data_IF_168383134896
#
_entry.id   IF_168383134896
#
_cell.length_a   1.000
_cell.length_b   1.000
_cell.length_c   1.000
_cell.angle_alpha   90.00
_cell.angle_beta   90.00
_cell.angle_gamma   90.00
#
_symmetry.space_group_name_H-M   'P 1'
#
loop_
_entity.id
_entity.type
_entity.pdbx_description
1 polymer ?
#
# COMPACT_ATOMS: atom_id res chain seq x y z
N UNK A 1 39.68 -0.39 -8.98
CA UNK A 1 39.47 -0.79 -7.82
C UNK A 1 37.96 -1.72 -8.01
N UNK A 2 38.09 -2.73 -7.89
CA UNK A 2 37.50 -4.07 -7.80
C UNK A 2 36.22 -4.11 -7.28
N UNK A 3 35.09 -3.70 -7.73
CA UNK A 3 33.56 -4.15 -7.17
C UNK A 3 33.69 -5.69 -6.36
N UNK A 4 33.71 -5.98 -5.21
CA UNK A 4 33.14 -6.94 -4.85
C UNK A 4 32.00 -7.50 -5.39
N UNK A 5 31.65 -8.46 -6.15
CA UNK A 5 30.08 -9.21 -6.64
C UNK A 5 30.09 -10.20 -5.16
N UNK A 6 29.33 -9.77 -4.94
CA UNK A 6 28.81 -10.73 -3.64
C UNK A 6 28.69 -12.02 -4.30
N UNK A 7 28.79 -13.13 -4.27
CA UNK A 7 29.05 -14.46 -4.90
C UNK A 7 27.48 -14.93 -4.47
N UNK A 8 27.09 -14.89 -5.72
CA UNK A 8 25.47 -15.26 -5.40
C UNK A 8 25.51 -17.25 -4.70
N UNK A 9 25.15 -17.29 -3.59
CA UNK A 9 24.61 -18.36 -3.18
C UNK A 9 23.82 -19.31 -4.53
N UNK A 10 24.37 -20.11 -5.27
CA UNK A 10 23.67 -20.59 -6.40
C UNK A 10 22.60 -21.87 -5.78
N UNK A 11 22.41 -21.77 -4.64
CA UNK A 11 21.75 -22.48 -3.84
C UNK A 11 20.13 -21.72 -3.36
N UNK A 12 20.07 -20.22 -3.27
CA UNK A 12 19.33 -19.73 -2.63
C UNK A 12 18.16 -19.49 -3.50
N UNK A 13 16.65 -19.58 -3.22
CA UNK A 13 15.81 -19.62 -3.71
C UNK A 13 14.70 -19.21 -3.06
N UNK A 14 13.84 -18.50 -3.78
CA UNK A 14 12.65 -17.73 -2.67
C UNK A 14 11.45 -17.38 -3.66
N UNK A 15 10.31 -17.95 -3.29
CA UNK A 15 9.27 -17.67 -3.97
C UNK A 15 8.36 -17.09 -3.00
N UNK A 16 8.23 -15.30 -3.27
CA UNK A 16 7.12 -14.71 -2.61
C UNK A 16 5.20 -14.69 -3.59
N UNK A 17 4.77 -14.47 -2.76
CA UNK A 17 3.52 -14.48 -3.73
C UNK A 17 3.07 -12.46 -3.01
N UNK A 18 2.72 -11.94 -4.08
CA UNK A 18 2.32 -10.82 -4.00
C UNK A 18 0.59 -10.76 -4.07
N UNK A 19 0.04 -9.86 -3.63
CA UNK A 19 -1.21 -9.92 -3.51
C UNK A 19 -1.94 -8.57 -3.26
N UNK A 20 -2.74 -8.11 -4.42
CA UNK A 20 -3.83 -6.64 -4.76
C UNK A 20 -4.91 -6.47 -5.15
N UNK A 21 -5.78 -5.95 -4.77
CA UNK A 21 -7.60 -5.50 -5.15
C UNK A 21 -7.64 -5.59 -6.80
N UNK A 22 -6.54 -4.90 -7.48
CA UNK A 22 -6.45 -3.74 -8.52
C UNK A 22 -6.99 -5.70 -10.03
N UNK A 23 -7.64 -4.76 -10.61
CA UNK A 23 -7.86 -5.63 -11.60
C UNK A 23 -6.60 -5.82 -12.80
N UNK A 24 -6.97 -6.75 -13.40
CA UNK A 24 -5.88 -7.32 -14.31
C UNK A 24 -5.29 -6.41 -15.16
N UNK A 25 -6.15 -5.55 -15.74
CA UNK A 25 -6.01 -4.79 -16.66
C UNK A 25 -5.82 -2.94 -16.36
N UNK A 26 -5.49 -2.86 -14.97
CA UNK A 26 -5.26 -1.65 -14.17
C UNK A 26 -3.86 -1.36 -14.09
N UNK A 27 -3.31 -0.41 -14.18
CA UNK A 27 -2.13 0.08 -14.67
C UNK A 27 -1.22 -0.61 -13.35
N UNK A 28 -1.37 -0.41 -11.97
CA UNK A 28 -0.66 -0.89 -10.89
C UNK A 28 -0.36 -2.89 -10.83
N UNK A 29 -1.61 -3.37 -11.57
CA UNK A 29 -1.27 -4.57 -11.85
C UNK A 29 0.04 -5.19 -12.85
N UNK A 30 0.11 -4.02 -14.22
CA UNK A 30 0.81 -4.07 -15.02
C UNK A 30 2.31 -3.58 -14.33
N UNK A 31 2.72 -3.15 -13.85
CA UNK A 31 4.00 -2.59 -12.99
C UNK A 31 4.37 -3.35 -12.01
N UNK A 32 3.55 -4.00 -11.41
CA UNK A 32 3.57 -5.27 -10.24
C UNK A 32 4.00 -6.57 -10.90
N UNK A 33 3.61 -7.10 -11.91
CA UNK A 33 4.18 -7.69 -13.05
C UNK A 33 5.86 -7.79 -13.17
N UNK A 34 5.82 -6.53 -13.80
CA UNK A 34 7.09 -5.72 -14.55
C UNK A 34 8.33 -5.67 -13.59
N UNK A 35 7.54 -5.59 -12.06
CA UNK A 35 8.39 -5.28 -10.55
C UNK A 35 8.38 -6.81 -10.35
N UNK A 36 7.52 -7.69 -10.51
CA UNK A 36 8.34 -9.06 -10.66
C UNK A 36 9.31 -9.84 -11.24
N UNK A 37 9.11 -9.64 -12.81
CA UNK A 37 9.79 -9.79 -13.67
C UNK A 37 11.38 -8.91 -13.77
N UNK A 38 11.79 -8.06 -13.27
CA UNK A 38 13.30 -7.58 -13.07
C UNK A 38 13.48 -7.93 -11.75
N UNK A 39 13.14 -8.34 -10.89
CA UNK A 39 13.59 -8.92 -9.92
C UNK A 39 14.53 -10.69 -10.20
N UNK A 40 13.23 -11.32 -10.68
CA UNK A 40 13.87 -12.26 -11.73
C UNK A 40 14.93 -12.32 -11.99
N UNK A 41 15.11 -10.88 -13.13
CA UNK A 41 15.97 -11.34 -14.08
C UNK A 41 17.26 -10.36 -13.63
N UNK A 42 17.19 -9.84 -11.93
CA UNK A 42 18.27 -9.36 -11.32
C UNK A 42 19.06 -9.87 -10.65
N UNK A 43 18.13 -11.30 -9.64
CA UNK A 43 18.55 -12.14 -8.96
C UNK A 43 19.28 -13.71 -9.83
N UNK A 44 19.12 -13.29 -11.13
CA UNK A 44 19.32 -14.76 -12.16
C UNK A 44 17.94 -15.29 -11.25
N UNK A 45 16.60 -15.54 -11.01
CA UNK A 45 15.92 -16.31 -10.89
C UNK A 45 16.04 -16.77 -9.56
N UNK A 46 17.00 -16.53 -8.72
CA UNK A 46 17.33 -16.83 -7.04
C UNK A 46 15.72 -15.86 -6.41
N UNK A 47 15.04 -14.60 -6.75
CA UNK A 47 13.65 -14.54 -6.45
C UNK A 47 12.80 -14.64 -7.12
N UNK A 48 11.77 -15.18 -6.77
CA UNK A 48 10.24 -15.28 -8.09
C UNK A 48 9.61 -14.38 -7.42
N UNK A 49 8.67 -13.53 -7.23
CA UNK A 49 7.22 -13.12 -7.41
C UNK A 49 6.49 -13.24 -8.06
N UNK A 50 5.10 -14.14 -7.61
CA UNK A 50 3.96 -14.84 -7.89
C UNK A 50 2.68 -14.07 -7.66
N UNK A 51 2.49 -12.88 -8.69
CA UNK A 51 1.58 -12.04 -8.47
C UNK A 51 -0.01 -12.35 -8.99
N UNK A 52 -0.64 -12.25 -7.70
CA UNK A 52 -2.27 -12.69 -7.54
C UNK A 52 -2.42 -11.21 -7.55
N UNK A 53 -3.61 -11.09 -8.76
CA UNK A 53 -4.59 -9.69 -8.81
C UNK A 53 -5.73 -10.01 -8.05
N UNK A 54 -6.93 -8.82 -8.60
CA UNK A 54 -8.15 -9.09 -8.59
C UNK A 54 -8.90 -9.89 -7.28
N UNK A 55 -8.28 -9.75 -6.15
CA UNK A 55 -8.65 -10.40 -4.71
C UNK A 55 -8.46 -12.32 -5.21
N UNK A 56 -7.68 -12.84 -5.87
CA UNK A 56 -7.52 -13.65 -5.64
C UNK A 56 -6.92 -14.72 -4.67
N UNK A 57 -6.22 -13.99 -3.80
CA UNK A 57 -6.07 -13.94 -2.34
C UNK A 57 -6.06 -13.14 -1.67
N UNK A 58 -5.77 -13.38 0.13
CA UNK A 58 -5.76 -12.33 1.10
C UNK A 58 -5.75 -10.61 0.44
N UNK A 59 -6.43 -9.69 0.86
CA UNK A 59 -6.35 -8.84 0.37
C UNK A 59 -7.13 -7.38 1.71
N UNK A 60 -6.50 -6.71 1.62
CA UNK A 60 -6.67 -5.32 2.58
C UNK A 60 -6.01 -5.40 4.06
N UNK A 61 -6.67 -5.90 5.05
CA UNK A 61 -6.05 -6.31 6.06
C UNK A 61 -5.70 -7.61 6.00
N UNK A 62 -6.17 -8.17 5.69
CA UNK A 62 -5.87 -10.13 5.39
C UNK A 62 -4.37 -9.66 4.85
N UNK A 63 -4.39 -9.19 4.09
CA UNK A 63 -2.87 -9.17 3.59
C UNK A 63 -1.76 -8.63 4.30
N UNK A 64 -1.88 -7.41 5.00
CA UNK A 64 -1.20 -6.98 5.56
C UNK A 64 -0.99 -8.22 7.31
N UNK A 65 -1.77 -9.13 7.38
CA UNK A 65 -1.42 -9.60 8.34
C UNK A 65 -1.11 -11.16 8.09
N UNK A 66 -0.98 -11.16 6.61
CA UNK A 66 -0.06 -12.38 6.39
C UNK A 66 1.54 -12.19 6.47
N UNK A 67 1.94 -11.08 6.26
CA UNK A 67 3.25 -10.23 6.83
C UNK A 67 3.55 -10.70 7.89
N UNK A 68 2.83 -10.14 8.55
CA UNK A 68 2.55 -9.97 10.13
C UNK A 68 3.10 -11.53 10.68
N UNK A 69 2.50 -12.16 10.26
CA UNK A 69 2.35 -13.83 10.11
C UNK A 69 3.62 -14.20 9.89
N UNK A 70 4.35 -14.24 8.93
CA UNK A 70 5.96 -14.66 8.56
C UNK A 70 5.72 -15.29 7.66
N UNK A 71 4.55 -14.99 6.46
CA UNK A 71 4.66 -15.92 5.38
C UNK A 71 5.43 -15.20 4.15
N UNK A 72 6.22 -16.21 3.11
CA UNK A 72 6.70 -15.61 2.17
C UNK A 72 5.24 -14.74 1.21
N UNK A 73 5.60 -14.13 1.82
CA UNK A 73 4.39 -12.51 1.25
C UNK A 73 4.81 -11.00 1.01
N UNK A 74 4.12 -10.35 -0.26
CA UNK A 74 4.41 -9.32 -0.46
C UNK A 74 2.62 -8.71 -0.47
N UNK A 75 2.75 -7.77 0.64
CA UNK A 75 1.29 -7.24 0.40
C UNK A 75 1.13 -5.71 -0.25
N UNK A 76 0.30 -5.60 -0.95
CA UNK A 76 0.67 -4.79 -2.15
C UNK A 76 -0.70 -4.32 -1.80
N UNK A 77 -0.43 -2.60 -0.76
CA UNK A 77 -2.23 -2.09 -0.32
C UNK A 77 -1.73 -0.79 0.29
N UNK A 78 -2.76 0.10 0.37
CA UNK A 78 -3.10 1.22 0.70
C UNK A 78 -2.35 1.62 1.92
N UNK A 79 -1.69 2.78 2.22
CA UNK A 79 -1.02 2.85 3.55
C UNK A 79 -1.87 2.80 4.76
N UNK A 80 -2.95 3.22 4.60
CA UNK A 80 -3.93 3.53 5.79
C UNK A 80 -4.15 2.30 6.53
N UNK A 81 -3.94 1.11 6.05
CA UNK A 81 -3.87 -0.42 6.79
C UNK A 81 -3.32 -0.25 7.60
N UNK A 82 -1.75 0.18 7.65
CA UNK A 82 -0.46 0.55 8.51
C UNK A 82 -0.99 0.83 10.06
N UNK A 83 -1.49 2.05 9.68
CA UNK A 83 -2.34 2.61 10.99
C UNK A 83 -2.79 1.49 11.80
N UNK A 84 -3.56 0.50 11.42
CA UNK A 84 -3.82 -0.19 12.73
C UNK A 84 -2.42 -0.89 13.40
N UNK A 85 -1.44 -0.68 13.18
CA UNK A 85 0.22 -1.18 13.95
C UNK A 85 0.10 0.02 14.11
N UNK A 86 0.48 1.50 13.28
CA UNK A 86 1.51 2.81 13.83
C UNK A 86 -0.08 4.16 13.53
N UNK A 87 -0.52 4.78 14.32
CA UNK A 87 -1.72 5.17 13.86
C UNK A 87 -1.08 6.31 13.00
N UNK A 88 0.08 7.09 12.87
CA UNK A 88 1.31 7.51 12.55
C UNK A 88 0.35 7.58 11.10
N UNK A 89 0.72 6.45 10.41
CA UNK A 89 0.20 6.26 8.73
C UNK A 89 -1.19 6.90 8.78
N UNK A 90 -1.94 7.27 9.18
CA UNK A 90 -3.31 7.93 9.03
C UNK A 90 -2.80 9.32 8.87
N UNK A 91 -1.87 10.13 9.45
CA UNK A 91 -1.67 11.56 9.04
C UNK A 91 -0.89 11.15 7.70
N UNK A 92 -0.36 10.12 7.51
CA UNK A 92 0.59 10.17 6.18
C UNK A 92 -0.28 10.23 5.11
N UNK A 93 -1.48 9.79 4.62
CA UNK A 93 -2.13 9.92 3.97
C UNK A 93 -3.82 10.55 3.79
N UNK A 94 -4.15 11.14 5.34
CA UNK A 94 -4.78 12.11 5.24
C UNK A 94 -5.22 13.10 4.50
N UNK A 95 -7.21 13.10 4.33
CA UNK A 95 -7.19 14.04 2.75
C UNK A 95 -6.69 15.51 2.43
N UNK A 96 -6.32 16.26 1.82
CA UNK A 96 -6.06 17.20 1.50
C UNK A 96 -4.29 17.46 2.35
N UNK A 97 -3.91 16.63 2.54
CA UNK A 97 -2.59 16.80 2.90
C UNK A 97 -1.63 16.92 1.98
N UNK A 98 -2.24 16.62 0.48
CA UNK A 98 -0.42 17.05 -0.27
C UNK A 98 -1.19 18.22 -1.32
N UNK A 99 -0.75 19.35 -2.19
CA UNK A 99 -1.25 19.80 -3.01
C UNK A 99 -1.02 19.10 -4.48
N UNK A 100 0.11 17.61 -4.36
CA UNK A 100 0.59 16.85 -5.42
C UNK A 100 1.03 15.51 -5.11
N UNK A 101 1.53 14.27 -5.80
CA UNK A 101 1.84 13.74 -6.00
C UNK A 101 3.42 13.40 -5.66
N UNK A 102 4.09 14.59 -6.16
CA UNK A 102 5.42 14.95 -6.21
C UNK A 102 5.57 15.34 -4.47
N UNK A 103 4.53 15.68 -3.91
CA UNK A 103 5.06 16.47 -2.65
C UNK A 103 4.85 15.01 -1.74
N UNK A 104 3.73 14.35 -1.80
CA UNK A 104 3.78 13.11 -1.31
C UNK A 104 4.90 11.79 -1.28
N UNK A 105 5.26 12.25 -2.77
CA UNK A 105 6.70 11.18 -2.86
C UNK A 105 7.68 11.61 -2.10
N UNK A 106 7.39 13.40 -1.96
CA UNK A 106 9.33 13.81 -1.25
C UNK A 106 8.78 13.76 0.43
N UNK A 107 7.37 13.31 0.47
CA UNK A 107 7.28 13.35 2.46
C UNK A 107 7.96 11.61 2.40
N UNK A 108 7.40 10.51 1.90
CA UNK A 108 7.81 9.42 1.91
C UNK A 108 9.05 9.09 2.11
N UNK A 109 9.94 9.88 1.38
CA UNK A 109 11.67 9.92 1.48
C UNK A 109 12.39 10.37 2.65
N UNK A 110 11.14 10.95 3.25
CA UNK A 110 11.93 11.76 4.32
C UNK A 110 12.28 10.54 5.89
N UNK A 111 13.17 11.34 6.62
CA UNK A 111 13.92 10.36 7.91
C UNK A 111 12.86 10.20 8.28
N UNK A 112 11.43 11.11 8.58
CA UNK A 112 10.37 10.93 9.50
C UNK A 112 9.59 9.60 8.74
N UNK A 113 9.68 9.51 7.81
CA UNK A 113 8.39 8.26 7.70
C UNK A 113 9.29 7.18 7.37
N UNK A 114 10.93 7.11 7.24
CA UNK A 114 11.67 6.10 7.47
C UNK A 114 11.50 5.39 8.71
N UNK A 115 12.23 6.33 9.72
CA UNK A 115 12.00 6.06 11.32
C UNK A 115 10.20 5.37 11.49
N UNK A 116 9.61 5.83 10.71
CA UNK A 116 8.14 5.35 10.84
C UNK A 116 8.14 3.90 10.88
N UNK A 117 8.57 3.47 8.97
CA UNK A 117 8.90 2.30 8.85
C UNK A 117 9.80 1.32 9.49
N UNK A 118 10.49 1.62 10.03
CA UNK A 118 11.78 1.33 11.14
C UNK A 118 10.87 0.64 12.15
N UNK A 119 10.34 1.77 12.72
CA UNK A 119 9.56 0.91 14.01
C UNK A 119 8.56 0.03 13.43
N UNK A 120 7.49 0.16 12.39
CA UNK A 120 6.64 -1.42 12.22
C UNK A 120 7.15 -2.66 11.78
N UNK A 121 8.63 -2.57 11.18
CA UNK A 121 9.32 -3.11 11.35
C UNK A 121 10.48 -4.44 12.65
N UNK A 122 10.70 -2.77 13.61
CA UNK A 122 11.06 -3.64 15.03
C UNK A 122 9.89 -4.20 15.58
N UNK A 123 8.45 -3.98 15.38
CA UNK A 123 7.44 -4.09 16.61
C UNK A 123 6.97 -5.23 15.91
N UNK A 124 6.36 -5.35 14.75
CA UNK A 124 5.78 -6.10 14.07
C UNK A 124 6.23 -7.71 12.64
N UNK A 125 7.84 -6.76 12.18
CA UNK A 125 8.38 -7.61 11.42
C UNK A 125 7.53 -7.27 9.59
N UNK A 126 7.16 -5.60 10.18
CA UNK A 126 7.05 -5.55 8.63
C UNK A 126 7.88 -4.31 7.80
N UNK A 127 8.22 -5.12 6.94
CA UNK A 127 8.95 -3.99 6.10
C UNK A 127 8.63 -3.46 5.06
N UNK A 128 8.44 -2.22 5.55
CA UNK A 128 7.97 -1.25 3.93
C UNK A 128 8.96 -1.56 2.90
N UNK A 129 8.46 -1.58 1.40
CA UNK A 129 9.63 -1.53 0.29
C UNK A 129 9.96 -0.19 -0.09
N UNK A 130 7.90 0.21 -0.42
CA UNK A 130 7.94 1.46 -0.89
C UNK A 130 6.64 1.82 -0.47
N UNK A 131 6.33 3.16 -0.57
CA UNK A 131 5.46 4.07 -0.58
C UNK A 131 4.74 5.00 -1.42
N UNK A 132 5.22 4.93 -2.51
CA UNK A 132 5.13 5.34 -3.98
C UNK A 132 5.20 5.15 -5.32
N UNK A 133 3.89 3.95 -4.91
CA UNK A 133 3.33 3.35 -6.65
C UNK A 133 1.64 4.22 -6.31
N UNK A 134 1.77 5.21 -7.06
CA UNK A 134 0.31 6.02 -7.16
C UNK A 134 -0.49 5.26 -7.97
N UNK A 135 -2.00 5.34 -7.39
CA UNK A 135 -2.66 5.11 -8.32
C UNK A 135 -3.63 6.57 -8.59
N UNK A 136 -3.15 7.52 -8.23
CA UNK A 136 -3.54 9.10 -8.43
C UNK A 136 -4.35 9.44 -7.67
N UNK A 137 -5.24 10.40 -7.77
CA UNK A 137 -5.75 11.53 -6.22
C UNK A 137 -6.97 10.77 -6.18
N UNK A 138 -7.12 10.22 -5.25
CA UNK A 138 -8.61 10.22 -4.81
C UNK A 138 -10.11 10.86 -4.61
N UNK A 139 -10.83 10.50 -5.60
CA UNK A 139 -12.38 10.95 -5.81
C UNK A 139 -13.28 10.41 -5.36
N UNK A 140 -14.27 11.49 -4.77
CA UNK A 140 -15.85 11.20 -3.99
C UNK A 140 -16.73 10.83 -5.13
N UNK A 141 -17.42 9.71 -5.43
CA UNK A 141 -18.63 9.66 -6.58
C UNK A 141 -19.44 9.60 -5.52
N UNK A 142 -20.83 10.59 -6.35
CA UNK A 142 -22.00 10.03 -5.30
C UNK A 142 -22.98 10.56 -6.52
N UNK A 143 -24.43 9.94 -5.89
CA UNK A 143 -25.34 10.17 -6.96
C UNK A 143 -26.24 11.48 -7.27
N UNK A 144 -25.70 12.32 -6.15
CA UNK A 144 -26.21 13.56 -6.32
C UNK A 144 -24.68 14.41 -5.97
N UNK A 145 -25.12 15.80 -6.40
CA UNK A 145 -23.80 17.30 -6.60
C UNK A 145 -23.66 16.64 -5.08
N UNK A 146 -22.42 17.62 -4.59
CA UNK A 146 -22.27 17.61 -3.32
C UNK A 146 -20.87 19.12 -4.20
N UNK A 147 -21.49 20.00 -3.19
CA UNK A 147 -20.79 21.13 -3.01
C UNK A 147 -19.98 22.08 -1.91
N UNK A 148 -20.46 21.13 -0.73
CA UNK A 148 -19.97 21.76 0.34
C UNK A 148 -20.25 20.96 1.13
N UNK A 149 -19.41 20.39 2.90
CA UNK A 149 -19.48 19.49 3.41
C UNK A 149 -21.08 19.01 3.99
N UNK A 150 -21.76 20.22 3.95
CA UNK A 150 -23.03 19.92 4.68
C UNK A 150 -23.69 19.42 3.90
N UNK A 151 -23.68 18.84 2.27
CA UNK A 151 -24.57 18.33 1.86
C UNK A 151 -23.93 16.50 1.50
N UNK A 152 -22.86 16.14 2.09
CA UNK A 152 -22.61 14.75 2.82
C UNK A 152 -23.24 14.52 4.12
N UNK A 153 -23.98 14.96 4.69
CA UNK A 153 -24.68 14.96 5.56
C UNK A 153 -25.78 13.67 5.42
N UNK A 154 -25.85 12.35 6.39
CA UNK A 154 -26.30 11.51 6.43
C UNK A 154 -26.49 10.56 5.58
N UNK A 155 -25.47 11.21 4.22
CA UNK A 155 -25.58 10.36 3.03
C UNK A 155 -24.35 8.94 3.32
N UNK A 156 -24.45 7.95 2.75
CA UNK A 156 -23.86 6.39 2.93
C UNK A 156 -22.81 6.29 1.86
N UNK A 157 -21.68 6.53 2.28
CA UNK A 157 -20.73 6.41 1.19
C UNK A 157 -19.80 5.20 1.26
N UNK A 158 -19.62 4.48 0.53
CA UNK A 158 -18.54 3.18 0.35
C UNK A 158 -17.25 3.75 0.52
N UNK A 159 -16.71 3.26 1.01
CA UNK A 159 -15.12 3.38 2.02
C UNK A 159 -13.89 2.12 1.97
N UNK A 160 -12.87 2.09 1.78
CA UNK A 160 -12.05 1.11 1.81
C UNK A 160 -12.00 0.96 3.80
N UNK A 161 -12.36 -0.41 4.51
CA UNK A 161 -12.45 -0.37 5.90
C UNK A 161 -11.43 -0.11 6.42
N UNK A 162 -10.88 0.80 6.39
CA UNK A 162 -9.47 1.54 7.37
C UNK A 162 -10.35 2.58 8.32
N UNK A 163 -9.68 2.85 9.09
CA UNK A 163 -10.29 3.88 10.07
C UNK A 163 -10.04 5.03 9.99
N UNK A 164 -8.90 5.55 9.08
CA UNK A 164 -8.82 6.97 8.36
C UNK A 164 -9.72 6.89 7.67
N UNK A 165 -10.24 5.98 6.70
CA UNK A 165 -10.99 6.75 5.79
C UNK A 165 -12.79 6.74 6.37
N UNK A 166 -12.96 5.78 7.18
CA UNK A 166 -13.90 6.27 8.03
C UNK A 166 -14.22 7.37 8.78
N UNK A 167 -13.18 7.74 9.84
CA UNK A 167 -12.79 8.71 10.40
C UNK A 167 -12.93 9.91 9.43
N UNK A 168 -12.32 9.86 8.51
CA UNK A 168 -12.66 11.42 7.88
C UNK A 168 -13.77 11.64 7.52
N UNK A 169 -14.52 10.56 7.11
CA UNK A 169 -15.82 10.60 5.97
C UNK A 169 -17.34 10.75 7.12
N UNK A 170 -16.83 10.32 8.55
CA UNK A 170 -17.75 10.50 9.84
C UNK A 170 -17.30 11.85 10.17
N UNK A 171 -16.53 12.71 10.17
CA UNK A 171 -15.82 13.91 10.38
C UNK A 171 -16.65 14.78 9.60
N UNK A 172 -16.57 14.53 8.09
CA UNK A 172 -17.23 15.55 7.07
C UNK A 172 -19.06 15.35 7.09
N UNK A 173 -19.41 14.46 8.15
CA UNK A 173 -20.83 14.52 8.46
C UNK A 173 -21.26 13.43 7.59
N UNK A 174 -20.98 12.88 6.78
CA UNK A 174 -21.24 10.96 6.05
C UNK A 174 -21.54 9.89 6.61
N UNK A 175 -21.92 8.86 6.21
CA UNK A 175 -22.34 7.67 6.85
C UNK A 175 -21.25 6.87 6.27
N UNK A 176 -20.24 6.70 6.55
CA UNK A 176 -18.99 5.41 5.96
C UNK A 176 -19.41 4.05 6.08
N UNK A 177 -19.69 3.68 5.25
CA UNK A 177 -19.58 1.86 5.15
C UNK A 177 -18.34 0.89 4.49
N UNK A 178 -17.85 0.28 4.98
CA UNK A 178 -16.82 -0.70 4.29
C UNK A 178 -17.31 -1.80 3.73
#
# INVERSE_FOLDING_TARGET
>A
GGGDKAGANDDYHLTLKLSHVFATTEQLTIEMQQVAQRIKERTNGAIEIQCYDSSQLAVYKDNIEQVVNGADWIACEDPSYLADYDIDFEALIGPMMYNSIDEYSYVCQSDLVKDMCQKLEDNYGIHVLALDFNVGMRCMQTNKVIKTPADLKGMKIRVPNSSMYINCLTAMGATPTG
#
